data_IF_013055712562
#
_entry.id   IF_013055712562
#
_cell.length_a   1.000
_cell.length_b   1.000
_cell.length_c   1.000
_cell.angle_alpha   90.00
_cell.angle_beta   90.00
_cell.angle_gamma   90.00
#
_symmetry.space_group_name_H-M   'P 1'
#
loop_
_entity.id
_entity.type
_entity.pdbx_description
1 polymer ?
#
# COMPACT_ATOMS: atom_id res chain seq x y z
N UNK A 1 -9.00 1.37 7.17
CA UNK A 1 -9.36 1.57 6.07
C UNK A 1 -9.39 3.20 6.17
N UNK A 2 -9.29 4.15 7.43
CA UNK A 2 -9.01 5.29 7.19
C UNK A 2 -8.36 5.83 6.83
N UNK A 3 -7.25 5.37 6.70
CA UNK A 3 -5.45 5.99 6.10
C UNK A 3 -5.36 5.81 4.60
N UNK A 4 -6.19 4.63 3.75
CA UNK A 4 -6.00 4.07 2.26
C UNK A 4 -7.36 4.01 1.69
N UNK A 5 -8.70 3.54 1.91
CA UNK A 5 -9.36 3.11 1.25
C UNK A 5 -10.83 4.29 1.20
N UNK A 6 -10.36 4.87 2.38
CA UNK A 6 -11.55 5.46 3.00
C UNK A 6 -11.38 7.37 2.09
N UNK A 7 -10.22 7.89 1.76
CA UNK A 7 -9.74 9.10 1.19
C UNK A 7 -9.48 8.97 -0.25
N UNK A 8 -9.06 7.18 -0.65
CA UNK A 8 -9.53 7.00 -2.31
C UNK A 8 -11.08 7.05 -2.50
N UNK A 9 -11.94 6.68 -1.69
CA UNK A 9 -13.49 6.75 -1.97
C UNK A 9 -13.67 8.23 -1.87
N UNK A 10 -13.03 8.78 -1.27
CA UNK A 10 -13.28 10.85 -1.67
C UNK A 10 -13.33 10.98 -2.65
N UNK A 11 -11.94 10.80 -2.99
CA UNK A 11 -11.77 11.14 -4.51
C UNK A 11 -12.08 10.60 -5.68
N UNK A 12 -12.41 9.57 -5.34
CA UNK A 12 -13.18 8.27 -6.81
C UNK A 12 -11.65 7.88 -7.38
N UNK A 13 -10.47 7.62 -6.65
CA UNK A 13 -9.39 6.98 -7.22
C UNK A 13 -9.47 5.39 -6.61
N UNK A 14 -9.15 4.50 -8.00
CA UNK A 14 -8.77 3.35 -8.03
C UNK A 14 -7.55 2.69 -7.36
N UNK A 15 -7.22 3.07 -6.23
CA UNK A 15 -6.29 2.99 -5.13
C UNK A 15 -6.32 2.81 -3.57
N UNK A 16 -5.47 2.42 -2.31
CA UNK A 16 -6.07 2.36 -1.65
C UNK A 16 -7.04 0.81 -0.98
N UNK A 17 -6.94 0.46 -1.92
CA UNK A 17 -7.36 -0.79 -1.87
C UNK A 17 -6.82 -1.74 -2.16
N UNK A 18 -5.93 -3.51 -2.18
CA UNK A 18 -5.82 -4.41 -3.00
C UNK A 18 -6.67 -5.56 -3.71
N UNK A 19 -7.43 -5.08 -4.54
CA UNK A 19 -8.20 -5.46 -5.44
C UNK A 19 -8.07 -6.16 -6.97
N UNK A 20 -8.14 -6.90 -7.67
CA UNK A 20 -8.13 -6.66 -9.53
C UNK A 20 -8.96 -5.19 -9.86
N UNK A 21 -8.13 -4.84 -10.65
CA UNK A 21 -8.47 -3.60 -11.22
C UNK A 21 -8.22 -2.39 -10.78
N UNK A 22 -7.51 -2.34 -9.70
CA UNK A 22 -7.50 -1.24 -9.12
C UNK A 22 -5.97 -0.91 -9.40
N UNK A 23 -5.10 0.32 -9.75
CA UNK A 23 -3.75 0.29 -9.81
C UNK A 23 -2.78 0.11 -8.54
N UNK A 24 -1.71 -0.66 -8.81
CA UNK A 24 -0.79 -1.86 -8.20
C UNK A 24 -0.03 -1.24 -7.19
N UNK A 25 -0.63 0.04 -6.65
CA UNK A 25 0.23 0.57 -5.37
C UNK A 25 -0.14 -0.04 -3.93
N UNK A 26 1.06 -0.90 -3.22
CA UNK A 26 1.12 -1.45 -2.20
C UNK A 26 2.11 -1.42 -0.86
N UNK A 27 2.30 -1.60 -0.24
CA UNK A 27 3.50 -1.77 0.02
C UNK A 27 3.43 -3.27 1.19
N UNK A 28 4.78 -3.93 0.97
CA UNK A 28 5.10 -5.52 1.66
C UNK A 28 5.47 -5.13 2.72
N UNK A 29 5.20 -5.65 4.04
CA UNK A 29 5.84 -5.48 5.39
C UNK A 29 6.53 -6.85 5.82
N UNK A 30 7.40 -6.82 6.54
CA UNK A 30 7.92 -7.50 7.68
C UNK A 30 6.82 -8.54 8.40
N UNK A 31 6.04 -7.79 8.93
CA UNK A 31 4.63 -8.32 9.75
C UNK A 31 3.76 -7.79 9.68
N UNK A 32 2.76 -7.11 10.97
CA UNK A 32 1.88 -6.06 11.00
C UNK A 32 2.21 -4.55 11.12
N UNK A 33 1.83 -4.28 10.23
CA UNK A 33 2.14 -2.19 9.80
C UNK A 33 1.84 -1.67 11.34
N UNK A 34 1.54 -1.88 12.60
CA UNK A 34 1.23 -1.29 13.69
C UNK A 34 1.95 -1.77 14.52
N UNK A 35 2.77 -2.90 14.42
CA UNK A 35 3.93 -3.17 15.37
C UNK A 35 4.80 -2.22 15.61
N UNK A 36 5.93 -2.14 16.53
CA UNK A 36 6.63 -1.27 16.30
C UNK A 36 7.84 -1.54 15.68
N UNK A 37 8.29 -3.20 15.93
CA UNK A 37 9.27 -3.97 15.12
C UNK A 37 9.11 -3.93 13.61
N UNK A 38 8.35 -4.06 13.28
CA UNK A 38 7.86 -4.26 11.85
C UNK A 38 8.18 -3.22 10.98
N UNK A 39 8.51 -2.94 9.74
CA UNK A 39 8.69 -2.24 8.75
C UNK A 39 8.72 -2.82 7.60
N UNK A 40 8.16 -1.33 6.63
CA UNK A 40 8.16 -2.06 5.00
C UNK A 40 9.33 -2.64 3.90
N UNK A 41 9.61 -3.77 3.79
CA UNK A 41 9.97 -4.26 3.02
C UNK A 41 10.46 -3.45 1.71
N UNK A 42 8.94 -3.72 1.01
CA UNK A 42 9.45 -3.26 0.25
C UNK A 42 7.91 -2.49 -0.61
N UNK A 43 8.07 -1.35 -1.30
CA UNK A 43 7.25 -0.25 -1.35
C UNK A 43 6.98 -0.03 -3.28
N UNK A 44 5.34 -0.84 -3.54
CA UNK A 44 5.28 -0.94 -4.85
C UNK A 44 4.45 0.02 -5.21
N UNK A 45 4.93 0.88 -6.25
CA UNK A 45 4.06 1.97 -6.80
C UNK A 45 3.98 1.97 -8.24
N UNK A 46 2.38 1.75 -8.81
CA UNK A 46 1.64 1.42 -9.83
C UNK A 46 2.63 0.53 -10.97
N UNK A 47 2.80 -0.77 -10.11
CA UNK A 47 3.47 -2.12 -10.51
C UNK A 47 4.79 -1.76 -10.88
N UNK A 48 5.58 -0.76 -9.97
CA UNK A 48 6.88 -1.04 -10.12
C UNK A 48 7.51 -0.71 -8.49
N UNK A 49 8.60 -1.63 -8.23
CA UNK A 49 8.85 -1.22 -6.86
C UNK A 49 10.23 0.10 -6.71
N UNK A 50 9.57 0.87 -5.92
CA UNK A 50 10.23 2.43 -5.64
C UNK A 50 10.71 2.27 -4.23
N UNK A 51 10.66 1.38 -3.64
CA UNK A 51 11.48 1.06 -2.03
C UNK A 51 11.81 -0.35 -2.51
N UNK A 52 13.20 -1.55 -2.06
CA UNK A 52 13.26 -1.96 -1.55
C UNK A 52 14.45 -2.22 -0.46
N UNK A 53 13.92 -2.78 0.72
CA UNK A 53 15.15 -3.22 1.41
C UNK A 53 16.20 -4.35 1.38
N UNK A 54 17.41 -4.45 1.61
CA UNK A 54 18.33 -5.33 1.05
C UNK A 54 18.48 -5.94 2.41
#
# INVERSE_FOLDING_TARGET
ATVTGNPAKILGLDVGIVKPGYRASFVVWSGDPFTYIDYPIAVIGEGRIVLEQS
#
